data_IF_884341782360
#
_entry.id   IF_884341782360
#
_cell.length_a   1.000
_cell.length_b   1.000
_cell.length_c   1.000
_cell.angle_alpha   90.00
_cell.angle_beta   90.00
_cell.angle_gamma   90.00
#
_symmetry.space_group_name_H-M   'P 1'
#
loop_
_entity.id
_entity.type
_entity.pdbx_description
1 polymer ?
#
# COMPACT_ATOMS: atom_id res chain seq x y z
N UNK A 1 7.19 5.03 6.49
CA UNK A 1 7.35 6.25 7.25
C UNK A 1 8.72 5.73 8.05
N UNK A 2 9.97 6.26 8.04
CA UNK A 2 10.56 6.60 9.19
C UNK A 2 10.46 7.08 10.13
N UNK A 3 11.29 7.00 11.67
CA UNK A 3 11.21 7.31 12.93
C UNK A 3 11.29 9.00 12.64
N UNK A 4 12.17 9.64 11.68
CA UNK A 4 12.15 11.19 11.85
C UNK A 4 11.06 11.58 11.26
N UNK A 5 10.21 11.35 10.40
CA UNK A 5 9.08 11.42 9.73
C UNK A 5 8.15 11.69 10.93
N UNK A 6 8.24 9.98 11.76
CA UNK A 6 7.17 9.83 12.77
C UNK A 6 7.34 10.83 13.69
N UNK A 7 8.17 10.99 14.48
CA UNK A 7 8.29 12.08 15.29
C UNK A 7 7.51 13.61 14.82
N UNK A 8 7.96 14.29 13.71
CA UNK A 8 7.65 15.00 12.93
C UNK A 8 6.11 15.12 12.89
N UNK A 9 5.43 13.87 12.32
CA UNK A 9 4.01 14.58 12.48
C UNK A 9 3.45 14.00 13.82
N UNK A 10 4.12 13.65 15.01
CA UNK A 10 3.16 13.29 16.46
C UNK A 10 3.78 15.13 16.79
N UNK A 11 4.87 16.13 16.36
CA UNK A 11 5.10 17.09 16.80
C UNK A 11 4.41 17.91 16.17
N UNK A 12 3.85 18.11 15.11
CA UNK A 12 3.13 19.03 14.33
C UNK A 12 2.54 19.83 14.81
N UNK A 13 2.46 21.01 15.00
CA UNK A 13 1.95 22.14 16.10
C UNK A 13 1.62 22.62 14.74
N UNK A 14 1.81 23.23 13.43
CA UNK A 14 1.76 23.96 12.38
C UNK A 14 0.70 23.81 11.14
N UNK A 15 0.76 22.36 10.87
CA UNK A 15 0.33 21.90 9.51
C UNK A 15 -1.38 21.08 10.33
N UNK A 16 -1.11 20.16 11.23
CA UNK A 16 -2.25 19.33 11.99
C UNK A 16 -3.58 20.33 12.47
N UNK A 17 -3.11 21.38 12.96
CA UNK A 17 -4.22 22.54 13.27
C UNK A 17 -4.70 23.33 12.14
N UNK A 18 -4.76 23.29 11.69
CA UNK A 18 -5.00 23.98 10.23
C UNK A 18 -5.53 23.16 9.64
N UNK A 19 -4.82 21.49 9.05
CA UNK A 19 -5.63 20.69 8.31
C UNK A 19 -6.67 20.16 9.19
N UNK A 20 -6.76 19.98 10.49
CA UNK A 20 -8.29 19.49 11.46
C UNK A 20 -9.11 20.89 11.00
N UNK A 21 -9.21 21.96 11.24
CA UNK A 21 -10.23 23.22 10.91
C UNK A 21 -10.69 23.17 9.08
N UNK A 22 -9.63 22.43 8.50
CA UNK A 22 -9.85 22.71 6.99
C UNK A 22 -10.69 21.17 6.26
N UNK A 23 -9.95 20.31 6.31
CA UNK A 23 -10.73 18.88 6.65
C UNK A 23 -12.20 18.67 6.84
N UNK A 24 -12.81 18.99 6.10
CA UNK A 24 -14.24 18.92 5.96
C UNK A 24 -15.21 17.91 5.08
N UNK A 25 -16.16 17.30 4.87
CA UNK A 25 -16.35 16.40 4.80
C UNK A 25 -16.59 16.35 3.38
N UNK A 26 -16.17 15.29 2.36
CA UNK A 26 -15.53 14.22 2.97
C UNK A 26 -14.36 14.20 3.19
N UNK A 27 -13.92 14.02 4.27
CA UNK A 27 -12.02 13.55 4.73
C UNK A 27 -12.32 12.77 5.53
N UNK A 28 -10.62 11.86 5.01
CA UNK A 28 -10.64 10.86 6.21
C UNK A 28 -9.22 11.17 6.46
N UNK A 29 -9.13 12.00 7.85
CA UNK A 29 -7.80 12.39 8.47
C UNK A 29 -6.32 10.94 8.30
N UNK A 30 -6.70 10.08 8.63
CA UNK A 30 -5.75 9.32 8.13
C UNK A 30 -5.15 8.69 6.55
N UNK A 31 -6.52 9.11 5.70
CA UNK A 31 -5.95 8.82 4.07
C UNK A 31 -5.34 9.88 3.45
N UNK A 32 -5.87 11.46 4.35
CA UNK A 32 -5.29 12.45 3.64
C UNK A 32 -4.53 13.88 4.34
N UNK A 33 -4.06 13.66 5.74
CA UNK A 33 -3.39 14.38 6.46
C UNK A 33 -1.97 14.04 5.95
N UNK A 34 -1.59 12.42 6.21
CA UNK A 34 0.20 11.91 6.31
C UNK A 34 0.70 12.49 4.94
N UNK A 35 -0.27 12.35 3.47
CA UNK A 35 0.40 12.18 2.09
C UNK A 35 0.72 14.30 1.87
N UNK A 36 -0.37 14.96 2.36
CA UNK A 36 -0.72 16.28 2.44
C UNK A 36 0.63 17.14 3.47
N UNK A 37 1.01 16.76 4.27
CA UNK A 37 2.04 17.12 4.98
C UNK A 37 3.39 16.68 4.87
N UNK A 38 3.62 15.56 4.26
CA UNK A 38 4.78 14.85 4.24
C UNK A 38 4.99 15.41 2.21
N UNK A 39 4.35 15.55 1.52
CA UNK A 39 4.41 16.35 -0.24
C UNK A 39 5.12 17.42 0.20
N UNK A 40 4.58 18.85 1.29
CA UNK A 40 4.94 19.42 1.71
C UNK A 40 6.22 20.08 1.95
N UNK A 41 6.65 19.40 3.07
CA UNK A 41 7.96 19.27 4.00
C UNK A 41 8.74 18.41 3.52
N UNK A 42 8.71 16.79 3.07
CA UNK A 42 9.82 15.99 3.09
C UNK A 42 9.69 15.30 1.69
N UNK A 43 9.09 15.97 0.49
CA UNK A 43 8.96 15.75 -0.87
C UNK A 43 9.75 13.99 -1.49
N UNK A 44 11.22 14.96 -1.25
CA UNK A 44 12.23 13.86 -1.45
C UNK A 44 12.40 12.44 -1.16
N UNK A 45 11.54 12.08 0.47
CA UNK A 45 11.75 11.05 0.72
C UNK A 45 10.07 10.16 1.03
N UNK A 46 9.12 10.88 -0.40
CA UNK A 46 8.31 9.72 -0.89
C UNK A 46 8.84 8.70 -2.02
N UNK A 47 7.94 7.63 -1.88
CA UNK A 47 8.00 6.98 -2.80
C UNK A 47 7.14 7.25 -3.99
N UNK A 48 5.72 7.72 -4.01
CA UNK A 48 4.40 7.52 -4.54
C UNK A 48 3.83 6.57 -4.61
N UNK A 49 4.21 5.41 -3.80
CA UNK A 49 3.66 4.21 -3.67
C UNK A 49 3.68 3.36 -2.26
N UNK A 50 2.76 2.63 -2.10
CA UNK A 50 3.28 1.73 -0.55
C UNK A 50 3.63 0.33 -0.92
N UNK A 51 4.10 -0.24 -0.24
CA UNK A 51 4.21 -1.50 0.31
C UNK A 51 3.26 -2.94 0.18
N UNK A 52 2.00 -1.87 0.00
CA UNK A 52 0.70 -2.52 0.45
C UNK A 52 -0.15 -3.05 -1.16
N UNK A 53 -0.04 -3.84 -1.96
CA UNK A 53 -0.97 -4.40 -2.87
C UNK A 53 -2.64 -4.08 -2.23
N UNK A 54 -3.32 -2.94 -3.53
CA UNK A 54 -4.24 -2.79 -2.80
C UNK A 54 -5.29 -3.05 -4.44
N UNK A 55 -6.40 -3.58 -4.60
CA UNK A 55 -6.90 -3.45 -5.40
C UNK A 55 -8.34 -2.45 -5.86
N UNK A 56 -8.05 -1.31 -6.69
CA UNK A 56 -9.17 -0.37 -6.72
C UNK A 56 -9.81 -0.13 -8.35
N UNK A 57 -9.27 -1.52 -8.83
CA UNK A 57 -9.98 -1.53 -10.23
C UNK A 57 -11.48 -1.22 -10.20
N UNK A 58 -12.31 -1.64 -9.10
CA UNK A 58 -13.77 -1.45 -9.37
C UNK A 58 -14.30 0.20 -8.69
N UNK A 59 -13.30 1.06 -8.52
CA UNK A 59 -13.52 2.36 -8.60
C UNK A 59 -14.49 2.58 -7.71
N UNK A 60 -14.83 1.80 -6.17
CA UNK A 60 -15.63 2.14 -5.52
C UNK A 60 -14.79 2.95 -4.33
N UNK A 61 -15.96 3.20 -3.39
CA UNK A 61 -14.93 4.02 -1.80
C UNK A 61 -14.08 3.17 -1.31
N UNK A 62 -13.94 1.52 -1.67
CA UNK A 62 -13.53 0.51 -0.95
C UNK A 62 -12.90 -0.51 -1.52
N UNK A 63 -11.83 -0.87 -1.52
CA UNK A 63 -11.17 -1.86 -2.51
C UNK A 63 -11.64 -3.04 -2.72
N UNK A 64 -11.56 -3.86 -4.00
CA UNK A 64 -12.23 -4.63 -4.07
C UNK A 64 -11.81 -5.59 -3.19
N UNK A 65 -12.71 -6.80 -2.77
CA UNK A 65 -11.93 -7.91 -2.14
C UNK A 65 -11.48 -9.32 -2.99
N UNK A 66 -10.90 -9.96 -2.68
CA UNK A 66 -10.65 -11.48 -3.23
C UNK A 66 -11.11 -12.61 -2.91
N UNK A 67 -11.80 -12.91 -3.76
CA UNK A 67 -11.98 -14.37 -3.38
C UNK A 67 -10.94 -15.60 -3.40
N UNK A 68 -11.49 -16.51 -3.18
CA UNK A 68 -10.75 -17.79 -3.23
C UNK A 68 -9.91 -18.34 -4.60
N UNK A 69 -10.78 -17.63 -5.58
CA UNK A 69 -10.31 -18.09 -7.03
C UNK A 69 -9.76 -16.87 -7.73
N UNK A 70 -9.54 -15.67 -7.11
CA UNK A 70 -8.18 -14.84 -7.16
C UNK A 70 -6.96 -15.19 -6.93
N UNK A 71 -7.06 -16.57 -5.91
CA UNK A 71 -5.78 -16.37 -5.22
C UNK A 71 -4.88 -17.34 -6.17
N UNK A 72 -4.45 -17.13 -7.10
CA UNK A 72 -3.56 -17.93 -8.23
C UNK A 72 -2.13 -17.80 -8.04
N UNK A 73 -1.35 -18.86 -8.82
CA UNK A 73 -0.17 -18.68 -8.13
C UNK A 73 0.50 -17.69 -8.96
N UNK A 74 -0.43 -16.67 -10.21
CA UNK A 74 0.02 -16.05 -11.34
C UNK A 74 -0.11 -14.55 -10.41
N UNK A 75 -1.13 -14.44 -9.73
CA UNK A 75 -1.47 -13.36 -8.67
C UNK A 75 -0.19 -13.15 -7.69
N UNK A 76 -0.04 -13.76 -6.95
CA UNK A 76 0.81 -14.00 -6.00
C UNK A 76 2.60 -14.32 -6.52
N UNK A 77 2.73 -14.64 -7.91
CA UNK A 77 3.61 -14.48 -8.22
C UNK A 77 4.36 -13.03 -8.60
N UNK A 78 2.94 -12.44 -9.30
CA UNK A 78 3.09 -11.11 -10.00
C UNK A 78 3.63 -9.79 -8.20
N UNK A 79 3.21 -10.58 -7.04
CA UNK A 79 2.75 -9.74 -5.54
C UNK A 79 4.36 -9.84 -5.40
N UNK A 80 5.37 -11.01 -5.57
CA UNK A 80 6.26 -10.95 -4.83
C UNK A 80 7.75 -11.18 -6.32
N UNK A 81 7.35 -10.00 -7.57
CA UNK A 81 8.14 -9.82 -8.73
C UNK A 81 8.29 -10.91 -9.56
N UNK A 82 8.35 -12.36 -9.21
CA UNK A 82 8.72 -13.34 -9.51
C UNK A 82 7.83 -13.78 -11.30
N UNK A 83 6.62 -13.05 -11.51
CA UNK A 83 5.95 -12.75 -12.35
C UNK A 83 5.16 -11.74 -12.84
N UNK A 84 5.03 -11.25 -14.38
CA UNK A 84 4.42 -10.17 -14.55
C UNK A 84 5.28 -8.74 -14.86
N UNK A 85 4.87 -7.57 -15.09
CA UNK A 85 6.45 -6.26 -15.66
C UNK A 85 6.74 -5.67 -15.02
N UNK A 86 7.97 -5.44 -15.34
CA UNK A 86 9.41 -4.54 -14.48
C UNK A 86 8.47 -3.35 -14.28
N UNK A 87 7.40 -2.60 -14.54
CA UNK A 87 7.68 -1.29 -14.98
C UNK A 87 6.53 -1.19 -13.48
N UNK A 88 5.92 -2.67 -12.74
CA UNK A 88 5.21 -2.27 -11.21
C UNK A 88 5.53 -2.63 -10.52
N UNK A 89 7.08 -2.86 -10.57
CA UNK A 89 8.12 -3.16 -9.64
C UNK A 89 9.37 -2.54 -9.10
N UNK A 90 8.97 -0.81 -9.45
CA UNK A 90 9.83 0.29 -9.19
C UNK A 90 9.62 0.52 -7.93
N UNK A 91 10.67 1.14 -7.42
CA UNK A 91 11.05 1.90 -6.23
C UNK A 91 11.69 3.25 -6.80
N UNK A 92 11.29 4.29 -6.78
CA UNK A 92 12.00 5.77 -7.35
C UNK A 92 12.63 5.56 -8.55
N UNK A 93 11.74 4.51 -9.67
CA UNK A 93 12.65 5.09 -11.25
C UNK A 93 13.64 3.27 -11.22
N UNK A 94 13.90 2.30 -9.93
CA UNK A 94 14.81 1.66 -10.07
C UNK A 94 13.80 0.12 -9.91
N UNK A 95 14.22 -1.21 -10.30
CA UNK A 95 13.64 -2.29 -10.36
C UNK A 95 14.07 -2.47 -8.85
N UNK A 96 12.96 -3.66 -8.50
CA UNK A 96 12.91 -4.08 -6.82
C UNK A 96 12.54 -5.52 -7.03
N UNK A 97 13.65 -6.10 -6.11
CA UNK A 97 12.72 -7.90 -6.60
C UNK A 97 11.77 -7.94 -5.87
N UNK A 98 11.37 -7.51 -5.07
CA UNK A 98 9.76 -7.66 -4.20
C UNK A 98 9.30 -6.49 -4.39
N UNK A 99 8.09 -6.68 -5.08
CA UNK A 99 6.61 -5.52 -5.55
C UNK A 99 6.12 -4.80 -4.43
N UNK A 100 5.49 -5.78 -3.64
CA UNK A 100 4.45 -6.18 -2.28
C UNK A 100 5.32 -7.03 -1.34
N UNK A 101 4.71 -5.97 0.01
CA UNK A 101 5.45 -6.91 1.03
C UNK A 101 4.01 -7.16 1.36
N UNK A 102 3.24 -6.80 1.51
CA UNK A 102 1.19 -7.29 1.84
C UNK A 102 0.78 -6.55 0.90
N UNK A 103 -0.69 -7.35 1.21
CA UNK A 103 -1.65 -7.33 0.08
C UNK A 103 -3.24 -7.68 0.81
N UNK A 104 -4.66 -6.73 0.57
CA UNK A 104 -5.64 -6.53 1.13
C UNK A 104 -6.53 -6.32 -0.12
N UNK A 105 -7.92 -6.80 -0.30
CA UNK A 105 -8.46 -7.34 1.57
C UNK A 105 -8.98 -8.75 0.72
N UNK A 106 -9.04 -10.29 1.49
CA UNK A 106 -9.30 -11.57 1.46
C UNK A 106 -10.51 -11.38 2.21
N UNK A 107 -11.23 -12.49 1.07
CA UNK A 107 -12.89 -13.06 2.20
C UNK A 107 -11.91 -14.41 2.70
N UNK A 108 -12.68 -14.83 3.80
CA UNK A 108 -12.05 -15.83 4.72
C UNK A 108 -11.41 -17.21 4.07
N UNK A 109 -12.13 -17.50 2.92
CA UNK A 109 -12.17 -18.46 2.02
C UNK A 109 -11.13 -18.57 1.20
N UNK A 110 -10.20 -17.60 0.97
CA UNK A 110 -9.46 -17.62 0.67
C UNK A 110 -7.79 -18.42 1.33
N UNK A 111 -7.95 -18.23 2.74
CA UNK A 111 -6.76 -18.41 3.65
C UNK A 111 -5.99 -19.56 3.35
N UNK A 112 -6.97 -20.73 3.06
CA UNK A 112 -6.15 -21.94 2.31
C UNK A 112 -5.12 -21.87 1.27
N UNK A 113 -5.95 -20.98 0.23
CA UNK A 113 -5.15 -21.14 -0.82
C UNK A 113 -3.80 -20.15 -0.76
N UNK A 114 -3.88 -19.46 -0.05
CA UNK A 114 -3.21 -18.40 0.12
C UNK A 114 -2.04 -19.28 1.33
N UNK A 115 -2.33 -20.05 1.51
CA UNK A 115 -1.03 -21.06 2.78
C UNK A 115 -0.78 -22.10 1.91
N UNK A 116 -1.66 -22.57 0.88
CA UNK A 116 -1.07 -23.50 0.14
C UNK A 116 -0.07 -22.96 -1.00
N UNK A 117 0.02 -21.70 -1.57
CA UNK A 117 0.14 -21.37 -2.51
C UNK A 117 1.32 -20.45 -2.01
N UNK A 118 1.94 -20.00 -0.91
CA UNK A 118 2.91 -19.26 -0.02
C UNK A 118 4.19 -19.67 0.17
N UNK A 119 4.70 -21.17 0.75
CA UNK A 119 5.39 -22.34 0.51
C UNK A 119 6.30 -22.55 -1.18
N UNK A 120 5.21 -22.86 -2.15
CA UNK A 120 5.46 -22.87 -3.54
C UNK A 120 6.28 -21.45 -3.89
N UNK A 121 5.62 -20.34 -3.60
CA UNK A 121 6.17 -19.01 -4.16
C UNK A 121 6.82 -17.82 -3.48
N UNK A 122 7.06 -18.25 -1.96
CA UNK A 122 7.76 -17.37 -1.32
C UNK A 122 9.16 -18.64 -0.98
N UNK A 123 9.10 -19.76 -0.73
CA UNK A 123 10.26 -20.54 -0.36
C UNK A 123 10.61 -20.76 0.58
N UNK A 124 10.03 -20.58 1.52
CA UNK A 124 10.18 -21.24 2.73
C UNK A 124 9.38 -22.11 3.45
#
# INVERSE_FOLDING_TARGET
>A
MDRHLAVFVIADDRYYPWFRTECRVPCYVDEHYLPTVLSIVAQGKIANRTITLVDWSRGDAHPATFDAPDVTEDFLGRLVGKKGSPERCMYNGQPVEVCFLFTRKFVPAALLQLLNLSSKILGY
#
